data_IF_618464592043
#
_entry.id   IF_618464592043
#
_cell.length_a   1.000
_cell.length_b   1.000
_cell.length_c   1.000
_cell.angle_alpha   90.00
_cell.angle_beta   90.00
_cell.angle_gamma   90.00
#
_symmetry.space_group_name_H-M   'P 1'
#
loop_
_entity.id
_entity.type
_entity.pdbx_description
1 polymer ?
#
# COMPACT_ATOMS: atom_id res chain seq x y z
N UNK A 1 14.91 3.36 16.05
CA UNK A 1 14.21 2.10 15.57
C UNK A 1 14.54 1.41 14.28
N UNK A 2 15.74 0.31 14.38
CA UNK A 2 16.56 -0.46 13.81
C UNK A 2 16.08 -1.45 12.52
N UNK A 3 16.43 -1.24 11.19
CA UNK A 3 15.38 -1.59 10.06
C UNK A 3 16.00 -2.75 9.53
N UNK A 4 15.37 -3.64 9.19
CA UNK A 4 16.31 -4.91 8.36
C UNK A 4 15.38 -4.56 7.11
N UNK A 5 15.49 -4.22 5.61
CA UNK A 5 14.84 -4.29 4.73
C UNK A 5 15.22 -5.91 3.41
N UNK A 6 14.53 -6.98 3.86
CA UNK A 6 13.95 -8.08 2.62
C UNK A 6 13.68 -7.65 1.35
N UNK A 7 14.09 -7.44 0.51
CA UNK A 7 13.66 -7.57 -1.09
C UNK A 7 14.38 -5.99 -1.34
N UNK A 8 15.41 -5.52 -2.29
CA UNK A 8 16.09 -4.72 -2.59
C UNK A 8 16.13 -4.54 -3.98
N UNK A 9 14.50 -4.23 -4.29
CA UNK A 9 14.41 -4.26 -5.82
C UNK A 9 13.60 -2.58 -5.67
N UNK A 10 12.98 -2.52 -6.85
CA UNK A 10 12.16 -1.16 -7.19
C UNK A 10 11.90 -0.25 -5.63
N UNK A 11 11.20 -1.53 -4.95
CA UNK A 11 10.33 -0.84 -3.88
C UNK A 11 11.64 -0.34 -2.29
N UNK A 12 12.28 -1.07 -2.75
CA UNK A 12 13.29 -1.29 -1.32
C UNK A 12 14.01 -0.23 -1.38
N UNK A 13 14.52 -0.25 -2.92
CA UNK A 13 15.29 1.29 -2.83
C UNK A 13 14.48 2.64 -2.79
N UNK A 14 13.17 2.53 -3.21
CA UNK A 14 12.45 3.82 -3.33
C UNK A 14 12.00 3.84 -1.71
N UNK A 15 11.67 3.09 -0.54
CA UNK A 15 11.57 3.03 0.69
C UNK A 15 13.34 3.56 1.43
N UNK A 16 14.24 3.03 0.83
CA UNK A 16 15.63 3.86 1.31
C UNK A 16 15.37 5.32 0.86
N UNK A 17 15.34 5.74 -0.41
CA UNK A 17 15.37 7.28 -0.69
C UNK A 17 14.43 7.92 0.23
N UNK A 18 12.94 7.36 0.30
CA UNK A 18 12.05 8.17 1.18
C UNK A 18 12.74 8.26 2.92
N UNK A 19 13.00 6.96 3.06
CA UNK A 19 13.78 7.30 4.38
C UNK A 19 14.73 8.36 4.70
N UNK A 20 15.94 8.40 4.09
CA UNK A 20 16.48 9.36 3.89
C UNK A 20 15.94 10.74 3.56
N UNK A 21 15.01 10.97 3.13
CA UNK A 21 14.08 12.17 2.24
C UNK A 21 13.62 12.64 3.81
N UNK A 22 13.17 11.59 4.55
CA UNK A 22 12.61 12.02 5.91
C UNK A 22 13.05 12.10 7.18
N UNK A 23 14.42 11.78 6.94
CA UNK A 23 14.83 11.24 8.75
C UNK A 23 14.82 12.74 9.47
N UNK A 24 15.12 13.88 8.92
CA UNK A 24 14.75 14.58 9.72
C UNK A 24 13.53 15.15 10.67
N UNK A 25 12.73 14.50 9.72
CA UNK A 25 11.17 14.58 9.92
C UNK A 25 10.87 13.71 10.93
N UNK A 26 11.40 12.33 10.78
CA UNK A 26 10.86 11.26 12.23
C UNK A 26 12.12 12.13 13.36
N UNK A 27 12.91 12.37 13.01
CA UNK A 27 14.21 12.30 14.44
C UNK A 27 13.45 13.49 14.95
N UNK A 28 12.72 14.82 14.47
CA UNK A 28 11.96 15.67 15.17
C UNK A 28 10.56 15.47 15.77
N UNK A 29 9.81 14.05 15.27
CA UNK A 29 8.55 13.65 15.45
C UNK A 29 9.11 12.63 16.77
N UNK A 30 9.62 11.74 16.72
CA UNK A 30 10.20 10.90 17.92
C UNK A 30 11.23 11.04 18.17
N UNK A 31 11.81 12.01 18.14
CA UNK A 31 13.42 12.10 19.02
C UNK A 31 14.28 10.92 19.01
N UNK A 32 13.96 10.28 18.02
CA UNK A 32 14.80 9.05 17.58
C UNK A 32 14.80 8.77 16.07
N UNK A 33 16.47 7.94 15.44
CA UNK A 33 16.53 7.98 14.09
C UNK A 33 16.04 6.57 13.72
N UNK A 34 14.97 6.57 12.67
CA UNK A 34 15.21 5.63 12.02
C UNK A 34 16.19 4.78 10.94
N UNK A 35 17.12 3.89 11.45
CA UNK A 35 18.37 3.67 10.70
C UNK A 35 17.67 2.35 10.17
N UNK A 36 18.28 2.02 8.74
CA UNK A 36 18.59 1.15 8.25
C UNK A 36 19.80 0.23 9.02
N UNK A 37 19.94 -0.75 9.42
CA UNK A 37 21.31 -1.60 10.12
C UNK A 37 21.59 -2.92 8.76
N UNK A 38 20.33 -3.30 8.06
CA UNK A 38 20.93 -4.56 6.81
C UNK A 38 19.57 -4.58 5.89
N UNK A 39 20.13 -4.11 4.71
CA UNK A 39 19.52 -5.12 3.41
C UNK A 39 20.30 -5.45 2.89
N UNK A 40 19.19 -6.52 2.61
CA UNK A 40 19.36 -8.06 1.49
C UNK A 40 18.84 -7.84 0.29
N UNK A 41 19.06 -8.85 -0.56
CA UNK A 41 18.42 -9.20 -2.15
C UNK A 41 18.70 -10.42 -2.12
N UNK A 42 18.00 -11.37 -3.15
CA UNK A 42 18.46 -12.70 -3.78
C UNK A 42 19.65 -12.61 -4.12
N UNK A 43 20.81 -12.00 -4.03
CA UNK A 43 22.47 -11.98 -4.57
C UNK A 43 23.06 -11.77 -3.59
N UNK A 44 22.77 -10.63 -2.22
CA UNK A 44 23.59 -10.38 -1.40
C UNK A 44 22.86 -10.02 -0.18
N UNK A 45 23.84 -9.45 0.56
CA UNK A 45 23.35 -8.53 2.26
C UNK A 45 24.43 -7.69 2.55
N UNK A 46 24.25 -6.91 3.32
CA UNK A 46 24.87 -5.96 3.54
C UNK A 46 24.60 -5.58 5.10
N UNK A 47 25.26 -5.47 6.38
CA UNK A 47 25.04 -5.20 7.72
C UNK A 47 26.26 -4.10 8.08
N UNK A 48 25.49 -3.19 8.70
CA UNK A 48 26.14 -2.12 10.04
C UNK A 48 25.35 -2.03 10.65
N UNK A 49 25.73 -2.40 12.03
CA UNK A 49 24.71 -1.47 13.53
C UNK A 49 24.77 -0.43 13.84
N UNK A 50 26.01 0.51 13.34
CA UNK A 50 25.83 2.13 13.08
C UNK A 50 24.95 2.64 12.05
N UNK A 51 23.99 1.70 11.22
CA UNK A 51 23.22 2.66 10.30
C UNK A 51 23.79 2.89 9.05
N UNK A 52 23.20 2.04 7.70
CA UNK A 52 23.47 2.19 6.64
C UNK A 52 23.20 3.39 5.91
N UNK A 53 23.62 3.81 5.16
CA UNK A 53 23.83 5.42 4.37
C UNK A 53 22.92 4.22 3.08
N UNK A 54 21.36 5.04 2.84
CA UNK A 54 20.36 5.04 2.70
C UNK A 54 20.52 4.93 0.71
N UNK A 55 21.08 5.83 0.18
CA UNK A 55 21.56 6.57 -0.97
C UNK A 55 22.39 5.65 -1.48
N UNK A 56 23.76 5.64 -0.50
CA UNK A 56 24.29 4.88 -0.80
C UNK A 56 24.22 3.03 -1.39
N UNK A 57 22.88 2.58 -0.73
CA UNK A 57 22.90 0.82 -0.75
C UNK A 57 21.92 1.36 -2.57
N UNK A 58 21.33 2.45 -2.38
CA UNK A 58 20.48 2.61 -3.92
C UNK A 58 21.54 3.19 -5.12
N UNK A 59 22.75 3.45 -4.62
CA UNK A 59 24.00 3.81 -5.85
C UNK A 59 24.74 2.57 -5.86
N UNK A 60 24.91 1.69 -4.95
CA UNK A 60 25.35 0.40 -4.94
C UNK A 60 24.92 -1.21 -5.59
N UNK A 61 23.81 -0.72 -5.41
CA UNK A 61 22.55 -1.89 -6.14
C UNK A 61 22.26 -1.70 -7.71
N UNK A 62 22.44 -0.02 -8.40
CA UNK A 62 22.43 0.77 -9.55
C UNK A 62 23.74 -0.18 -9.83
N UNK A 63 24.39 0.31 -9.62
CA UNK A 63 25.77 -0.44 -10.34
C UNK A 63 26.48 -1.10 -10.06
N UNK A 64 26.63 -2.06 -9.39
CA UNK A 64 27.06 -3.65 -9.13
C UNK A 64 25.63 -4.72 -9.32
N UNK A 65 24.22 -4.05 -9.58
CA UNK A 65 22.87 -5.34 -9.51
C UNK A 65 23.15 -6.02 -7.87
N UNK A 66 23.28 -5.48 -6.80
CA UNK A 66 23.75 -6.17 -5.44
C UNK A 66 23.89 -5.14 -4.89
N UNK A 67 22.68 -5.04 -3.47
CA UNK A 67 22.75 -4.50 -2.39
C UNK A 67 24.17 -4.52 -1.61
N UNK A 68 25.12 -5.39 -1.35
CA UNK A 68 26.53 -5.07 -0.75
C UNK A 68 27.29 -6.53 -0.88
N UNK A 69 28.25 -6.32 -0.50
CA UNK A 69 29.78 -7.33 -1.11
C UNK A 69 29.20 -8.63 -0.74
N UNK A 70 28.72 -9.07 1.14
CA UNK A 70 28.70 -10.68 1.29
C UNK A 70 27.76 -11.39 0.04
N UNK A 71 27.95 -12.16 0.25
CA UNK A 71 27.25 -13.57 -0.93
C UNK A 71 25.30 -13.78 -0.67
N UNK A 72 24.71 -14.22 -1.07
CA UNK A 72 23.02 -14.48 -0.57
C UNK A 72 23.35 -15.23 0.66
N UNK A 73 22.89 -15.16 2.07
CA UNK A 73 22.41 -16.06 2.32
C UNK A 73 20.97 -16.48 3.03
N UNK A 74 20.56 -17.69 3.36
CA UNK A 74 19.22 -17.82 3.50
C UNK A 74 18.99 -16.70 4.52
N UNK A 75 17.87 -16.35 4.13
CA UNK A 75 17.20 -14.81 5.09
C UNK A 75 16.59 -15.13 6.39
N UNK A 76 16.27 -16.68 6.40
CA UNK A 76 15.39 -17.12 7.36
C UNK A 76 16.44 -16.93 8.63
N UNK A 77 17.95 -17.64 8.39
CA UNK A 77 19.03 -17.37 9.48
C UNK A 77 19.62 -15.95 9.50
N UNK A 78 19.73 -15.27 8.66
CA UNK A 78 20.49 -14.00 8.53
C UNK A 78 18.72 -13.02 9.64
N UNK A 79 18.01 -13.33 9.65
CA UNK A 79 17.05 -12.65 10.36
C UNK A 79 16.77 -13.14 11.89
N UNK A 80 17.31 -14.13 12.15
CA UNK A 80 17.17 -14.82 13.43
C UNK A 80 18.26 -14.43 14.02
N UNK A 81 19.44 -14.38 13.28
CA UNK A 81 20.88 -14.03 14.22
C UNK A 81 21.17 -12.60 14.54
N UNK A 82 19.49 -11.27 13.77
CA UNK A 82 20.16 -9.56 13.32
C UNK A 82 19.62 -9.44 14.31
N UNK A 83 20.47 -8.17 14.87
CA UNK A 83 19.80 -7.24 16.12
C UNK A 83 19.20 -6.14 14.98
N UNK A 84 18.01 -5.87 14.84
CA UNK A 84 16.51 -5.09 14.55
C UNK A 84 15.42 -5.00 15.77
N UNK A 85 14.41 -3.99 14.85
CA UNK A 85 13.41 -4.13 15.32
C UNK A 85 12.47 -4.28 14.51
N UNK A 86 12.59 -4.00 13.22
CA UNK A 86 11.72 -3.68 12.45
C UNK A 86 12.02 -4.80 11.17
N UNK A 87 11.25 -5.51 10.25
CA UNK A 87 11.60 -5.93 8.91
C UNK A 87 10.52 -5.13 8.14
N UNK A 88 10.78 -5.17 7.46
CA UNK A 88 10.38 -4.03 5.95
C UNK A 88 10.37 -5.47 5.20
N UNK A 89 9.60 -6.18 4.54
CA UNK A 89 9.27 -7.17 3.54
C UNK A 89 8.81 -6.94 2.50
N UNK A 90 9.81 -6.87 1.56
CA UNK A 90 9.41 -6.74 0.14
C UNK A 90 9.94 -7.09 -1.09
N UNK A 91 10.64 -8.28 -0.38
CA UNK A 91 10.97 -9.49 -1.96
C UNK A 91 9.77 -9.94 -2.68
N UNK A 92 10.25 -10.41 -4.15
CA UNK A 92 9.13 -10.61 -5.07
C UNK A 92 7.61 -11.50 -4.26
N UNK A 93 6.49 -11.09 -4.91
CA UNK A 93 5.36 -12.02 -4.26
C UNK A 93 5.34 -13.57 -5.17
N UNK A 94 5.12 -14.21 -4.05
CA UNK A 94 4.34 -16.11 -5.02
C UNK A 94 2.94 -15.71 -4.23
N UNK A 95 1.98 -15.88 -5.11
CA UNK A 95 0.56 -16.16 -4.94
C UNK A 95 0.56 -17.46 -4.44
N UNK A 96 1.11 -18.68 -4.94
CA UNK A 96 0.76 -19.94 -4.84
C UNK A 96 1.21 -20.40 -3.40
N UNK A 97 2.72 -19.97 -3.17
CA UNK A 97 3.27 -20.63 -1.75
C UNK A 97 3.57 -19.67 -0.77
N UNK A 98 3.28 -18.16 -0.82
CA UNK A 98 4.13 -17.35 -0.17
C UNK A 98 5.86 -17.51 -0.25
N UNK A 99 5.95 -17.87 -0.50
CA UNK A 99 7.75 -17.47 -1.35
C UNK A 99 8.33 -17.80 0.26
N UNK A 100 9.59 -17.08 0.21
CA UNK A 100 10.34 -16.51 0.84
C UNK A 100 9.69 -15.16 1.75
N UNK A 101 9.01 -14.52 1.39
CA UNK A 101 8.09 -13.42 1.74
C UNK A 101 7.30 -14.33 3.03
N UNK A 102 6.74 -15.39 2.95
CA UNK A 102 6.07 -16.26 4.47
C UNK A 102 6.93 -16.51 4.94
N UNK A 103 8.61 -16.62 4.43
CA UNK A 103 9.37 -17.46 5.85
C UNK A 103 10.03 -16.17 6.67
N UNK A 104 10.05 -15.18 5.69
CA UNK A 104 10.85 -14.04 6.42
C UNK A 104 9.97 -13.60 7.75
N UNK A 105 8.81 -13.28 6.94
CA UNK A 105 7.76 -12.76 8.44
C UNK A 105 7.35 -14.19 8.85
N UNK A 106 6.99 -14.99 9.44
CA UNK A 106 7.21 -15.45 10.05
C UNK A 106 8.21 -15.97 11.36
N UNK A 107 9.74 -15.76 10.03
CA UNK A 107 10.77 -16.12 11.55
C UNK A 107 11.06 -14.37 11.98
N UNK A 108 10.50 -13.58 11.08
CA UNK A 108 10.36 -11.91 12.08
C UNK A 108 9.56 -11.99 13.23
N UNK A 109 8.30 -12.72 13.17
CA UNK A 109 7.24 -12.62 14.48
C UNK A 109 7.79 -13.51 15.27
N UNK A 110 8.03 -14.66 15.26
CA UNK A 110 8.71 -15.72 15.93
C UNK A 110 9.67 -15.05 16.92
N UNK A 111 10.96 -13.91 16.45
CA UNK A 111 11.50 -13.51 17.08
C UNK A 111 11.07 -12.17 17.32
N UNK A 112 10.51 -12.18 17.67
CA UNK A 112 8.91 -10.77 18.34
C UNK A 112 9.58 -9.57 17.64
N UNK A 113 9.52 -9.23 16.37
CA UNK A 113 10.52 -8.68 15.79
C UNK A 113 8.56 -7.47 14.72
N UNK A 114 8.37 -6.19 15.05
CA UNK A 114 7.95 -5.83 14.33
C UNK A 114 7.51 -6.02 12.29
N UNK A 115 6.70 -6.34 12.05
CA UNK A 115 6.92 -6.16 10.37
C UNK A 115 6.26 -5.52 9.29
N UNK A 116 6.86 -4.76 8.65
CA UNK A 116 5.82 -3.70 7.74
C UNK A 116 5.94 -5.03 6.13
N UNK A 117 4.80 -5.52 5.60
CA UNK A 117 4.90 -6.30 4.09
C UNK A 117 3.94 -5.20 3.32
N UNK A 118 4.79 -5.20 1.96
CA UNK A 118 4.20 -4.77 0.69
C UNK A 118 3.57 -5.90 -0.38
N UNK A 119 3.98 -7.66 0.41
CA UNK A 119 3.85 -8.44 -0.56
C UNK A 119 2.73 -9.29 -0.11
N UNK A 120 1.83 -9.30 -1.00
CA UNK A 120 0.43 -9.72 -1.34
C UNK A 120 0.25 -10.93 -1.12
N UNK A 121 1.35 -12.09 -1.49
CA UNK A 121 1.38 -13.30 -0.84
C UNK A 121 1.30 -13.95 0.27
N UNK A 122 2.32 -13.43 0.99
CA UNK A 122 1.77 -14.32 2.33
C UNK A 122 0.46 -14.20 3.37
N UNK A 123 0.24 -12.77 2.76
CA UNK A 123 -1.34 -11.99 2.93
C UNK A 123 -2.42 -12.21 2.60
N UNK A 124 -2.33 -13.13 0.87
CA UNK A 124 -3.56 -13.64 0.57
C UNK A 124 -3.78 -15.05 0.96
N UNK A 125 -2.70 -16.03 1.71
CA UNK A 125 -2.52 -17.62 1.61
C UNK A 125 -2.89 -17.22 3.21
N UNK A 126 -2.36 -16.75 4.19
CA UNK A 126 -1.97 -16.92 5.55
C UNK A 126 -2.61 -16.10 6.64
N UNK A 127 -3.19 -15.26 5.53
CA UNK A 127 -3.66 -13.85 6.56
C UNK A 127 -3.89 -13.80 8.45
N UNK A 128 -4.87 -14.73 8.52
CA UNK A 128 -4.96 -15.14 9.92
C UNK A 128 -4.04 -16.06 11.12
N UNK A 129 -3.37 -16.72 10.27
CA UNK A 129 -2.23 -17.41 10.77
C UNK A 129 -1.16 -16.49 11.38
N UNK A 130 -0.89 -15.47 10.58
CA UNK A 130 0.11 -14.34 10.35
C UNK A 130 -0.23 -13.40 11.36
N UNK A 131 -1.34 -12.77 11.45
CA UNK A 131 -1.52 -11.93 12.66
C UNK A 131 -1.62 -12.60 13.95
N UNK A 132 -2.54 -13.97 13.95
CA UNK A 132 -2.21 -14.58 15.49
C UNK A 132 -1.16 -14.77 15.92
N UNK A 133 0.25 -15.11 15.27
CA UNK A 133 1.57 -15.23 15.40
C UNK A 133 1.96 -13.85 16.08
N UNK A 134 1.83 -12.54 15.30
CA UNK A 134 2.06 -11.54 15.62
C UNK A 134 1.33 -11.12 17.16
N UNK A 135 -0.12 -11.59 16.94
CA UNK A 135 -0.44 -10.49 18.62
C UNK A 135 0.12 -11.33 19.32
N UNK A 136 0.46 -13.21 19.21
CA UNK A 136 1.07 -13.82 20.49
C UNK A 136 1.98 -13.75 20.65
N UNK A 137 3.14 -12.79 19.93
CA UNK A 137 4.80 -12.37 20.10
C UNK A 137 4.39 -11.07 20.54
N UNK A 138 3.43 -10.53 20.93
CA UNK A 138 3.57 -8.57 21.27
C UNK A 138 3.96 -7.89 19.59
N UNK A 139 3.89 -8.30 18.66
CA UNK A 139 3.97 -7.75 17.55
C UNK A 139 3.02 -6.90 16.78
N UNK A 140 3.47 -6.12 15.62
CA UNK A 140 2.76 -5.40 15.20
C UNK A 140 3.42 -5.77 13.48
N UNK A 141 1.74 -6.32 12.72
CA UNK A 141 1.96 -6.98 11.32
C UNK A 141 1.26 -5.30 10.33
N UNK A 142 2.04 -4.82 9.92
CA UNK A 142 1.37 -3.53 9.09
C UNK A 142 1.49 -4.30 7.53
N UNK A 143 0.75 -3.84 6.49
CA UNK A 143 0.84 -3.91 4.90
C UNK A 143 -0.05 -2.93 4.31
N UNK A 144 -0.37 -1.26 4.59
CA UNK A 144 -1.07 -1.06 4.01
C UNK A 144 -0.85 -0.97 2.65
N UNK A 145 0.88 -0.82 2.32
CA UNK A 145 1.09 -0.88 0.56
C UNK A 145 1.05 -1.86 0.09
N UNK A 146 0.20 -3.23 0.30
CA UNK A 146 0.00 -4.52 -0.10
C UNK A 146 -1.34 -4.09 -1.07
N UNK A 147 -2.40 -2.90 -0.46
CA UNK A 147 -3.57 -2.91 -1.43
C UNK A 147 -3.64 -0.99 -1.70
N UNK A 148 -3.53 -1.33 -2.88
CA UNK A 148 -3.98 0.33 -3.43
C UNK A 148 -2.47 1.29 -3.68
N UNK A 149 -1.16 0.64 -3.16
CA UNK A 149 -0.04 1.61 -3.18
C UNK A 149 -0.21 2.90 -2.10
N UNK A 150 -0.25 3.70 -3.21
CA UNK A 150 -0.22 5.36 -2.25
C UNK A 150 -1.57 5.49 -1.62
N UNK A 151 -2.74 4.60 -1.99
CA UNK A 151 -3.98 4.77 -1.50
C UNK A 151 -3.95 4.31 -0.21
N UNK A 152 -4.38 5.22 1.11
CA UNK A 152 -4.51 4.64 2.19
C UNK A 152 -5.85 3.82 2.68
N UNK A 153 -6.40 2.73 1.50
CA UNK A 153 -7.63 2.01 1.40
C UNK A 153 -7.13 1.19 3.12
N UNK A 154 -6.69 0.73 3.84
CA UNK A 154 -6.82 -0.40 4.65
C UNK A 154 -7.32 0.76 6.28
N UNK A 155 -5.99 1.13 6.36
CA UNK A 155 -6.08 2.48 7.32
C UNK A 155 -7.39 3.34 7.34
N UNK A 156 -7.39 3.90 5.69
CA UNK A 156 -9.25 4.15 5.85
C UNK A 156 -9.60 3.56 6.71
N UNK A 157 -10.16 2.13 6.29
CA UNK A 157 -11.55 1.55 6.76
C UNK A 157 -11.31 1.15 8.04
N UNK A 158 -9.66 0.76 8.39
CA UNK A 158 -9.56 0.35 9.87
C UNK A 158 -9.53 1.39 10.70
N UNK A 159 -9.24 2.33 10.97
CA UNK A 159 -8.95 3.41 11.55
C UNK A 159 -9.56 4.96 11.38
N UNK A 160 -10.12 5.43 10.79
CA UNK A 160 -10.49 6.72 10.51
C UNK A 160 -11.92 6.19 10.23
N UNK A 161 -12.30 5.22 9.71
CA UNK A 161 -14.10 4.96 9.17
C UNK A 161 -14.84 3.74 10.49
N UNK A 162 -13.62 3.36 11.36
CA UNK A 162 -14.14 2.34 12.46
C UNK A 162 -15.26 2.92 13.23
N UNK A 163 -15.83 3.36 13.32
CA UNK A 163 -17.09 3.88 13.65
C UNK A 163 -18.16 3.64 12.64
N UNK A 164 -17.92 2.71 11.84
CA UNK A 164 -18.81 2.76 10.16
C UNK A 164 -18.82 1.38 10.33
N UNK A 165 -20.62 0.68 10.21
CA UNK A 165 -19.99 -0.45 9.12
C UNK A 165 -20.12 -0.25 7.71
N UNK A 166 -19.20 -0.96 7.48
CA UNK A 166 -18.39 -1.56 6.28
C UNK A 166 -19.68 -2.35 4.99
N UNK A 167 -20.12 -1.59 4.36
CA UNK A 167 -21.05 -2.62 3.81
C UNK A 167 -20.60 -3.27 2.06
N UNK A 168 -19.42 -2.29 1.52
CA UNK A 168 -19.43 -2.75 0.19
C UNK A 168 -17.81 -1.49 -0.09
N UNK A 169 -16.71 -2.98 -0.74
CA UNK A 169 -15.53 -2.04 -0.50
C UNK A 169 -15.77 -2.12 -2.23
N UNK A 170 -15.87 -1.66 -3.46
CA UNK A 170 -15.41 -1.70 -4.94
C UNK A 170 -14.53 -1.17 -5.60
N UNK A 171 -13.77 -2.10 -6.46
CA UNK A 171 -12.34 -0.87 -7.20
C UNK A 171 -11.82 -1.22 -8.22
N UNK A 172 -11.02 -0.32 -8.64
CA UNK A 172 -10.03 -0.56 -9.72
C UNK A 172 -8.80 -0.72 -9.03
N UNK A 173 -8.23 -2.01 -8.51
CA UNK A 173 -7.24 -2.93 -7.70
C UNK A 173 -6.22 -2.74 -8.66
N UNK A 174 -5.66 -3.11 -10.37
CA UNK A 174 -5.13 -3.00 -11.19
C UNK A 174 -5.09 -1.87 -11.96
N UNK A 175 -3.93 -1.21 -12.17
CA UNK A 175 -3.97 0.25 -12.99
C UNK A 175 -3.28 -0.60 -14.31
N UNK A 176 -3.07 -1.88 -14.62
CA UNK A 176 -2.65 -2.28 -15.71
C UNK A 176 -3.63 -2.46 -16.99
N UNK A 177 -4.62 -2.98 -16.22
CA UNK A 177 -5.57 -3.90 -16.74
C UNK A 177 -6.69 -2.20 -16.74
N UNK A 178 -7.01 -1.77 -16.17
CA UNK A 178 -7.28 -0.51 -16.11
C UNK A 178 -6.82 0.47 -16.91
N UNK A 179 -5.47 0.41 -17.45
CA UNK A 179 -4.60 0.97 -18.82
C UNK A 179 -5.27 0.68 -20.28
N UNK A 180 -5.15 -0.36 -20.41
CA UNK A 180 -5.65 -1.20 -21.33
C UNK A 180 -7.11 -1.17 -21.79
N UNK A 181 -7.76 -1.61 -20.50
CA UNK A 181 -9.42 -0.95 -21.13
C UNK A 181 -9.73 0.15 -21.69
N UNK A 182 -9.20 1.35 -21.14
CA UNK A 182 -8.78 3.00 -21.05
C UNK A 182 -8.70 2.90 -22.65
N UNK A 183 -7.63 2.65 -23.04
CA UNK A 183 -7.54 1.96 -24.63
C UNK A 183 -8.24 2.09 -25.66
N UNK A 184 -8.90 0.72 -25.42
CA UNK A 184 -10.44 0.24 -26.04
C UNK A 184 -10.97 1.28 -25.89
N UNK A 185 -11.47 1.62 -24.63
CA UNK A 185 -12.40 2.68 -24.55
C UNK A 185 -12.26 3.89 -25.96
N UNK A 186 -11.13 4.00 -26.58
CA UNK A 186 -10.54 4.80 -27.51
C UNK A 186 -10.39 3.72 -29.28
N UNK A 187 -11.00 3.16 -28.56
CA UNK A 187 -10.86 1.80 -30.33
C UNK A 187 -9.63 1.18 -30.63
N UNK A 188 -8.71 1.31 -29.83
CA UNK A 188 -7.34 0.63 -29.61
C UNK A 188 -7.77 -0.85 -29.47
N UNK A 189 -7.22 -2.12 -30.06
CA UNK A 189 -7.64 -2.98 -30.45
C UNK A 189 -6.81 -3.72 -28.81
N UNK A 190 -7.10 -4.86 -27.95
CA UNK A 190 -6.66 -5.42 -27.03
C UNK A 190 -4.96 -5.83 -27.01
N UNK A 191 -4.57 -6.39 -28.01
CA UNK A 191 -3.29 -6.97 -28.11
C UNK A 191 -2.63 -5.09 -28.23
N UNK A 192 -3.10 -4.27 -29.18
CA UNK A 192 -2.16 -3.29 -29.42
C UNK A 192 -2.29 -2.39 -27.75
N UNK A 193 -2.99 -2.69 -27.15
CA UNK A 193 -3.24 -1.53 -26.28
C UNK A 193 -2.64 -2.53 -24.59
N UNK A 194 -2.58 -3.35 -24.95
CA UNK A 194 -1.34 -4.96 -23.97
C UNK A 194 0.22 -4.51 -24.66
N UNK A 195 0.97 -4.12 -25.47
CA UNK A 195 1.73 -4.37 -26.04
C UNK A 195 1.97 -2.58 -25.92
N UNK A 196 1.42 -1.75 -26.02
CA UNK A 196 1.45 -0.36 -25.33
C UNK A 196 2.04 -0.14 -24.54
N UNK A 197 1.26 -1.03 -23.41
CA UNK A 197 1.44 -0.73 -21.45
C UNK A 197 2.84 -1.50 -21.41
N UNK A 198 2.99 -3.07 -22.27
CA UNK A 198 4.41 -3.63 -22.11
C UNK A 198 5.90 -2.67 -22.48
N UNK A 199 5.83 -1.53 -23.39
CA UNK A 199 6.69 -0.63 -23.82
C UNK A 199 6.70 0.38 -22.88
N UNK A 200 5.73 1.08 -22.54
CA UNK A 200 5.60 2.19 -21.34
C UNK A 200 5.97 1.42 -19.90
N UNK A 201 6.34 0.08 -19.46
CA UNK A 201 6.60 -0.42 -18.24
C UNK A 201 5.64 -0.73 -17.60
N UNK A 202 4.15 -0.75 -17.85
CA UNK A 202 2.94 -0.92 -16.71
C UNK A 202 2.50 -2.37 -16.77
N UNK A 203 3.33 -2.81 -17.91
CA UNK A 203 3.25 -4.87 -18.26
C UNK A 203 4.08 -5.66 -17.77
N UNK A 204 4.50 -6.49 -16.95
CA UNK A 204 5.34 -7.08 -17.81
C UNK A 204 5.63 -8.05 -18.54
N UNK A 205 6.57 -8.89 -19.38
CA UNK A 205 7.15 -9.51 -20.09
C UNK A 205 5.44 -10.64 -20.57
N UNK A 206 5.77 -11.45 -19.02
CA UNK A 206 4.06 -11.68 -18.98
C UNK A 206 3.13 -11.43 -18.06
N UNK A 207 2.19 -10.66 -18.34
CA UNK A 207 1.21 -9.52 -17.84
C UNK A 207 -0.05 -10.42 -17.40
N UNK A 208 -0.06 -12.21 -16.83
CA UNK A 208 -0.62 -12.95 -16.87
C UNK A 208 -1.45 -12.65 -15.34
N UNK A 209 -0.43 -12.14 -14.50
CA UNK A 209 -1.16 -11.74 -12.61
C UNK A 209 -2.09 -10.66 -13.08
N UNK A 210 -1.43 -9.67 -13.86
CA UNK A 210 -2.52 -8.50 -14.35
C UNK A 210 -3.92 -8.72 -15.04
N UNK A 211 -3.76 -9.50 -16.16
CA UNK A 211 -5.13 -9.69 -17.26
C UNK A 211 -5.88 -10.65 -17.33
N UNK A 212 -5.31 -11.67 -16.17
CA UNK A 212 -6.31 -12.81 -15.67
C UNK A 212 -6.94 -12.00 -13.93
N UNK A 213 -6.29 -10.97 -13.81
CA UNK A 213 -6.79 -10.40 -12.60
C UNK A 213 -6.83 -11.10 -11.18
N UNK A 214 -5.34 -12.17 -11.19
CA UNK A 214 -5.01 -12.63 -9.75
C UNK A 214 -4.39 -11.64 -9.32
N UNK A 215 -3.79 -10.42 -9.50
CA UNK A 215 -3.34 -9.20 -8.63
C UNK A 215 -4.00 -8.23 -7.92
N UNK A 216 -5.43 -8.86 -8.46
CA UNK A 216 -6.43 -7.80 -7.87
C UNK A 216 -7.28 -8.69 -7.16
N UNK A 217 -7.03 -10.06 -7.47
CA UNK A 217 -7.82 -11.48 -6.59
C UNK A 217 -7.09 -11.22 -4.89
N UNK A 218 -5.53 -10.96 -5.13
CA UNK A 218 -4.90 -10.96 -4.15
C UNK A 218 -5.46 -9.79 -2.85
N UNK A 219 -5.64 -8.93 -3.80
CA UNK A 219 -6.14 -7.28 -2.38
C UNK A 219 -7.59 -7.32 -2.49
N UNK A 220 -8.49 -8.60 -3.38
CA UNK A 220 -9.47 -8.47 -2.28
C UNK A 220 -9.75 -9.85 -1.50
N UNK A 221 -8.99 -10.73 -1.57
CA UNK A 221 -9.01 -11.42 -0.50
C UNK A 221 -8.15 -11.02 0.87
N UNK A 222 -7.00 -10.02 0.83
CA UNK A 222 -6.28 -9.18 1.85
C UNK A 222 -7.79 -8.10 2.37
N UNK A 223 -8.34 -7.22 1.89
CA UNK A 223 -9.70 -6.60 2.16
C UNK A 223 -10.62 -7.09 3.19
N UNK A 224 -11.16 -8.45 2.48
CA UNK A 224 -12.21 -9.16 3.22
C UNK A 224 -11.36 -9.98 4.31
N UNK A 225 -9.97 -10.06 4.54
CA UNK A 225 -9.56 -10.54 5.94
C UNK A 225 -9.56 -9.02 6.91
N UNK A 226 -8.84 -7.93 6.21
CA UNK A 226 -8.62 -7.02 7.11
C UNK A 226 -9.94 -6.43 7.22
N UNK A 227 -10.70 -5.68 6.79
CA UNK A 227 -11.69 -5.39 6.65
C UNK A 227 -13.05 -5.73 7.30
N UNK A 228 -13.37 -6.94 6.56
CA UNK A 228 -14.52 -7.81 7.12
C UNK A 228 -14.53 -8.70 8.33
N UNK A 229 -12.72 -9.06 8.21
CA UNK A 229 -12.62 -10.07 9.36
C UNK A 229 -13.16 -11.44 9.11
N UNK A 230 -12.96 -11.43 7.68
CA UNK A 230 -13.40 -12.98 7.34
C UNK A 230 -12.10 -13.85 7.36
N UNK A 231 -11.95 -15.20 7.21
CA UNK A 231 -10.93 -15.78 7.14
C UNK A 231 -11.13 -17.06 5.46
N UNK A 232 -10.76 -15.68 4.26
CA UNK A 232 -10.50 -16.58 3.31
C UNK A 232 -9.34 -16.26 2.55
N UNK A 233 -8.50 -17.19 1.77
CA UNK A 233 -7.68 -17.27 0.77
C UNK A 233 -7.92 -16.51 -0.75
N UNK A 234 -6.68 -16.57 -1.39
CA UNK A 234 -6.78 -16.28 -2.88
C UNK A 234 -7.74 -17.23 -3.67
N UNK A 235 -7.99 -18.17 -3.04
CA UNK A 235 -9.09 -19.32 -3.82
C UNK A 235 -10.34 -19.41 -3.62
N UNK A 236 -10.70 -18.80 -2.60
CA UNK A 236 -12.07 -18.11 -2.08
C UNK A 236 -12.74 -16.86 -2.49
N UNK A 237 -11.95 -16.65 -4.12
CA UNK A 237 -12.11 -15.16 -5.01
C UNK A 237 -12.84 -15.66 -6.09
N UNK A 238 -14.27 -15.39 -6.36
CA UNK A 238 -14.18 -15.41 -7.86
C UNK A 238 -13.61 -14.79 -8.85
N UNK A 239 -12.78 -15.23 -9.69
CA UNK A 239 -11.63 -14.37 -11.09
C UNK A 239 -12.40 -14.90 -12.44
N UNK A 240 -12.38 -13.43 -13.00
CA UNK A 240 -12.48 -13.05 -14.58
C UNK A 240 -11.69 -11.99 -14.97
N UNK A 241 -10.89 -12.55 -15.64
CA UNK A 241 -10.05 -11.92 -16.55
C UNK A 241 -10.49 -10.79 -17.29
N UNK A 242 -9.50 -9.59 -18.27
CA UNK A 242 -10.12 -8.75 -18.89
C UNK A 242 -9.93 -9.58 -20.62
N UNK A 243 -9.11 -10.42 -20.28
CA UNK A 243 -8.90 -11.29 -21.80
C UNK A 243 -10.00 -11.00 -22.99
N UNK A 244 -10.79 -11.97 -22.18
CA UNK A 244 -12.17 -12.51 -23.30
C UNK A 244 -12.90 -10.86 -23.63
N UNK A 245 -12.70 -9.82 -23.15
CA UNK A 245 -13.38 -8.39 -23.25
C UNK A 245 -12.91 -8.26 -25.14
N UNK A 246 -13.68 -7.99 -26.21
CA UNK A 246 -13.84 -7.73 -27.33
C UNK A 246 -14.22 -6.15 -27.30
N UNK A 247 -13.76 -5.85 -28.73
CA UNK A 247 -14.04 -4.46 -29.00
C UNK A 247 -15.40 -4.11 -28.94
N UNK A 248 -16.26 -5.04 -29.71
CA UNK A 248 -17.50 -4.88 -30.08
C UNK A 248 -18.45 -4.94 -28.35
N UNK A 249 -17.93 -5.40 -27.67
CA UNK A 249 -18.29 -5.55 -26.02
C UNK A 249 -18.08 -4.05 -25.72
N UNK A 250 -16.78 -3.27 -25.96
CA UNK A 250 -16.07 -1.86 -25.52
C UNK A 250 -17.05 -0.85 -26.26
N UNK A 251 -17.67 -1.63 -27.78
CA UNK A 251 -18.52 -0.27 -28.41
C UNK A 251 -20.02 -0.58 -28.17
N UNK A 252 -20.64 -1.67 -27.49
CA UNK A 252 -21.73 -1.49 -27.07
C UNK A 252 -21.89 -0.61 -25.78
N UNK A 253 -21.01 -1.30 -24.70
CA UNK A 253 -20.90 -0.07 -23.61
C UNK A 253 -20.65 1.29 -24.08
N UNK A 254 -19.78 1.66 -25.06
CA UNK A 254 -19.97 3.01 -25.29
C UNK A 254 -21.32 3.64 -25.78
N UNK A 255 -21.97 2.61 -26.66
CA UNK A 255 -23.28 3.41 -26.90
C UNK A 255 -24.03 2.97 -25.95
N UNK A 256 -24.47 2.74 -25.15
CA UNK A 256 -25.14 3.53 -23.99
C UNK A 256 -24.26 4.42 -22.76
N UNK A 257 -23.50 4.58 -23.03
CA UNK A 257 -22.66 5.93 -22.60
C UNK A 257 -22.45 5.50 -21.05
N UNK A 258 -21.38 4.07 -21.03
CA UNK A 258 -20.83 3.15 -19.97
C UNK A 258 -19.28 2.64 -20.40
N UNK A 259 -18.43 2.34 -19.47
CA UNK A 259 -17.24 1.75 -19.55
C UNK A 259 -17.16 0.59 -19.06
N UNK A 260 -16.44 -0.12 -19.63
CA UNK A 260 -15.45 -1.38 -18.64
C UNK A 260 -14.84 -1.46 -18.27
N UNK A 261 -14.77 -1.70 -17.04
CA UNK A 261 -13.73 -2.00 -15.80
C UNK A 261 -13.27 -2.91 -15.08
N UNK A 262 -12.53 -3.59 -14.50
CA UNK A 262 -12.34 -4.88 -14.05
C UNK A 262 -12.40 -3.97 -12.72
N UNK A 263 -13.14 -5.15 -11.89
CA UNK A 263 -13.84 -3.97 -10.58
C UNK A 263 -13.43 -5.55 -9.54
N UNK A 264 -12.42 -5.06 -8.61
CA UNK A 264 -12.82 -6.00 -7.54
C UNK A 264 -13.70 -5.76 -6.59
N UNK A 265 -14.46 -6.39 -5.74
CA UNK A 265 -15.63 -6.34 -4.82
C UNK A 265 -15.98 -7.24 -4.08
N UNK A 266 -15.48 -6.57 -2.84
CA UNK A 266 -16.10 -7.48 -1.40
C UNK A 266 -16.82 -6.93 -0.59
N UNK A 267 -17.65 -7.74 -0.05
CA UNK A 267 -18.84 -7.69 0.78
C UNK A 267 -18.88 -8.73 1.59
N UNK A 268 -19.81 -8.78 3.03
CA UNK A 268 -20.07 -9.56 4.37
C UNK A 268 -19.95 -11.14 3.12
N UNK A 269 -20.37 -11.36 1.89
CA UNK A 269 -21.34 -12.71 1.63
C UNK A 269 -20.26 -12.69 0.04
N UNK A 270 -19.57 -11.41 -0.75
CA UNK A 270 -19.28 -12.01 -1.99
C UNK A 270 -17.73 -11.04 -1.95
N UNK A 271 -17.40 -11.91 -3.05
CA UNK A 271 -15.72 -11.88 -3.37
C UNK A 271 -15.35 -11.85 -4.81
N UNK A 272 -14.91 -11.02 -5.46
CA UNK A 272 -15.36 -11.18 -6.94
C UNK A 272 -14.22 -10.45 -7.66
N UNK A 273 -13.56 -10.66 -8.82
CA UNK A 273 -12.79 -10.00 -9.39
C UNK A 273 -13.42 -10.17 -10.90
N UNK A 274 -13.63 -8.99 -11.46
CA UNK A 274 -14.90 -9.56 -12.62
C UNK A 274 -15.19 -7.44 -13.63
N UNK A 275 -14.83 -8.19 -15.08
CA UNK A 275 -15.14 -6.94 -15.30
C UNK A 275 -16.41 -6.41 -15.40
N UNK A 276 -16.85 -4.64 -15.35
CA UNK A 276 -17.76 -4.76 -15.16
C UNK A 276 -18.23 -3.10 -15.84
N UNK A 277 -19.77 -3.32 -15.89
CA UNK A 277 -20.22 -2.01 -16.91
C UNK A 277 -20.01 -1.11 -16.02
N UNK A 278 -19.76 0.27 -15.85
CA UNK A 278 -19.72 1.64 -15.25
C UNK A 278 -20.62 2.69 -15.83
N UNK A 279 -21.12 3.29 -15.61
CA UNK A 279 -21.53 4.79 -16.13
C UNK A 279 -20.65 5.69 -16.19
N UNK A 280 -20.40 6.35 -17.53
CA UNK A 280 -19.64 7.42 -17.78
C UNK A 280 -19.63 8.33 -16.47
N UNK A 281 -19.27 9.07 -15.99
CA UNK A 281 -18.80 10.22 -14.26
C UNK A 281 -19.37 9.52 -13.36
N UNK A 282 -19.51 8.06 -13.31
CA UNK A 282 -19.26 7.58 -11.52
C UNK A 282 -17.63 7.35 -11.28
N UNK A 283 -17.39 7.51 -10.24
CA UNK A 283 -15.95 7.36 -9.44
C UNK A 283 -15.25 6.49 -9.69
N UNK A 284 -15.81 5.03 -10.34
CA UNK A 284 -14.85 4.34 -11.24
C UNK A 284 -15.04 3.81 -11.96
N UNK A 285 -15.43 5.22 -13.03
CA UNK A 285 -15.04 5.05 -14.29
C UNK A 285 -13.97 5.81 -14.98
N UNK A 286 -12.78 5.85 -14.07
CA UNK A 286 -11.25 6.31 -14.13
C UNK A 286 -10.75 6.00 -15.54
N UNK A 287 -9.53 6.97 -16.24
CA UNK A 287 -8.62 6.01 -16.81
C UNK A 287 -7.53 6.19 -16.40
N UNK A 288 -6.89 5.49 -17.42
CA UNK A 288 -5.39 5.30 -17.56
C UNK A 288 -5.07 4.73 -16.21
N UNK A 289 -3.69 4.71 -15.63
CA UNK A 289 -3.27 4.01 -14.59
C UNK A 289 -3.35 3.89 -13.37
N UNK A 290 -4.55 5.07 -12.82
CA UNK A 290 -4.59 5.09 -11.74
C UNK A 290 -5.73 3.99 -10.98
N UNK A 291 -5.74 3.89 -9.66
CA UNK A 291 -6.66 3.00 -9.05
C UNK A 291 -7.46 3.50 -8.16
N UNK A 292 -8.74 3.06 -8.13
CA UNK A 292 -9.92 3.62 -6.96
C UNK A 292 -10.76 3.26 -6.22
N UNK A 293 -10.87 3.30 -5.23
CA UNK A 293 -11.46 2.32 -4.33
C UNK A 293 -12.80 3.27 -4.20
N UNK A 294 -13.89 2.50 -3.87
CA UNK A 294 -15.34 2.79 -3.34
C UNK A 294 -16.22 2.56 -2.11
N UNK A 295 -15.99 2.44 -0.64
CA UNK A 295 -16.14 2.39 0.32
C UNK A 295 -17.75 2.74 0.61
N UNK A 296 -18.57 1.73 0.67
CA UNK A 296 -19.68 2.24 0.89
C UNK A 296 -20.05 1.89 2.50
N UNK A 297 -20.23 2.81 3.34
CA UNK A 297 -21.26 2.67 4.86
C UNK A 297 -22.62 2.72 5.19
N UNK A 298 -22.88 2.50 6.01
CA UNK A 298 -24.43 2.81 6.87
C UNK A 298 -24.62 3.69 6.95
N UNK A 299 -23.41 5.31 7.97
CA UNK A 299 -24.04 6.26 8.00
C UNK A 299 -23.27 7.02 6.99
N UNK A 300 -22.00 7.13 6.80
CA UNK A 300 -21.57 8.44 5.77
C UNK A 300 -21.82 8.12 4.23
N UNK A 301 -22.26 6.74 4.24
CA UNK A 301 -22.58 6.93 2.61
C UNK A 301 -21.47 6.26 2.06
N UNK A 302 -21.19 6.50 0.52
CA UNK A 302 -20.41 6.29 -0.31
C UNK A 302 -18.96 7.46 -0.19
N UNK A 303 -17.92 6.98 0.82
CA UNK A 303 -16.29 7.52 -0.25
C UNK A 303 -15.52 6.71 -0.19
N UNK A 304 -14.89 7.49 -1.43
CA UNK A 304 -14.19 7.20 -2.43
C UNK A 304 -13.31 8.24 -2.62
N UNK A 305 -11.61 6.75 -2.75
CA UNK A 305 -10.14 7.11 -2.51
C UNK A 305 -10.07 6.72 -4.51
N UNK A 306 -8.80 7.58 -4.65
CA UNK A 306 -8.30 7.34 -5.75
C UNK A 306 -6.85 7.63 -5.81
N UNK A 307 -5.86 7.41 -6.61
CA UNK A 307 -4.22 7.32 -6.75
C UNK A 307 -3.81 6.19 -7.53
N UNK A 308 -2.18 6.59 -7.34
CA UNK A 308 -1.46 5.38 -7.47
C UNK A 308 -0.99 4.26 -6.85
N UNK A 309 -1.89 3.33 -7.72
CA UNK A 309 -2.22 1.89 -7.23
C UNK A 309 -0.55 1.22 -7.24
N UNK A 310 0.43 1.46 -7.77
CA UNK A 310 1.79 0.85 -7.97
C UNK A 310 2.41 2.32 -7.50
N UNK A 311 4.09 1.73 -7.74
CA UNK A 311 5.32 2.69 -8.07
C UNK A 311 5.93 2.70 -7.13
N UNK A 312 7.26 3.07 -7.47
CA UNK A 312 8.59 3.41 -6.25
C UNK A 312 8.57 3.98 -4.97
N UNK A 313 7.95 5.13 -5.34
CA UNK A 313 7.47 6.04 -4.10
C UNK A 313 5.99 6.03 -3.97
N UNK A 314 5.38 6.09 -4.42
CA UNK A 314 3.99 5.44 -3.92
C UNK A 314 4.12 4.27 -2.81
N UNK A 315 4.43 3.07 -3.08
CA UNK A 315 4.39 1.93 -2.41
C UNK A 315 5.47 2.46 -1.16
N UNK A 316 7.05 3.16 -1.43
CA UNK A 316 7.81 3.44 0.05
C UNK A 316 6.71 4.41 0.88
N UNK A 317 5.66 5.30 -0.07
CA UNK A 317 4.87 6.13 0.89
C UNK A 317 4.49 5.25 1.99
N UNK A 318 3.64 4.08 1.47
CA UNK A 318 2.94 3.34 2.36
C UNK A 318 3.76 2.41 3.23
N UNK A 319 4.71 2.13 3.09
CA UNK A 319 5.81 1.63 3.86
C UNK A 319 6.36 2.63 5.37
N UNK A 320 6.58 3.66 4.71
CA UNK A 320 6.87 4.61 5.81
C UNK A 320 5.60 5.50 6.58
N UNK A 321 4.63 5.37 6.09
CA UNK A 321 2.98 5.14 6.95
C UNK A 321 3.10 4.11 8.14
N UNK A 322 3.17 3.03 7.63
CA UNK A 322 3.27 1.94 8.59
C UNK A 322 4.43 1.98 9.73
N UNK A 323 5.34 2.34 8.95
CA UNK A 323 6.82 2.87 9.84
C UNK A 323 6.38 3.70 11.03
N UNK A 324 5.82 4.71 11.05
CA UNK A 324 5.33 5.69 11.22
C UNK A 324 4.57 5.37 12.66
N UNK A 325 3.52 4.77 12.18
CA UNK A 325 1.99 3.95 13.04
C UNK A 325 2.67 3.15 13.90
N UNK A 326 3.82 1.98 13.76
CA UNK A 326 4.61 1.38 14.43
C UNK A 326 5.37 2.47 15.44
N UNK A 327 6.30 3.33 15.02
CA UNK A 327 6.82 4.23 15.85
C UNK A 327 5.90 4.69 16.76
N UNK A 328 4.63 5.09 16.63
CA UNK A 328 3.83 6.12 17.51
C UNK A 328 3.40 5.38 18.30
N UNK A 329 3.18 3.61 18.22
CA UNK A 329 2.79 2.98 19.01
C UNK A 329 3.31 2.63 19.69
N UNK A 330 5.20 2.45 19.59
CA UNK A 330 5.93 2.04 20.59
C UNK A 330 6.28 3.34 21.06
N UNK A 331 6.52 4.26 20.78
CA UNK A 331 6.76 5.92 21.64
C UNK A 331 5.41 5.54 22.98
N UNK A 332 4.47 5.70 22.65
CA UNK A 332 3.27 5.76 23.40
C UNK A 332 3.24 4.52 24.18
N UNK A 333 3.51 3.22 24.41
CA UNK A 333 3.84 1.95 25.31
C UNK A 333 5.24 2.72 26.34
N UNK A 334 6.08 3.28 25.64
CA UNK A 334 6.91 3.72 26.68
C UNK A 334 6.64 5.23 27.47
N UNK A 335 6.14 6.00 26.94
CA UNK A 335 4.93 6.96 27.60
C UNK A 335 3.57 6.98 27.77
N UNK A 336 3.51 6.55 29.52
CA UNK A 336 2.18 6.61 30.04
C UNK A 336 1.91 8.40 29.92
N UNK A 337 0.86 8.53 29.27
CA UNK A 337 -0.02 9.96 29.20
C UNK A 337 0.84 10.75 28.78
N UNK A 338 0.51 11.11 26.97
CA UNK A 338 0.41 12.54 26.73
C UNK A 338 -0.53 12.85 25.29
N UNK A 339 -1.36 13.60 25.45
CA UNK A 339 -2.71 13.73 24.66
C UNK A 339 -2.10 13.34 22.95
N UNK A 340 -2.45 13.53 22.12
CA UNK A 340 -2.44 13.50 20.54
C UNK A 340 -2.00 14.96 20.47
N UNK A 341 -1.07 15.76 20.28
CA UNK A 341 -0.43 16.97 19.21
C UNK A 341 -0.75 16.97 18.00
N UNK A 342 -2.21 17.21 17.69
CA UNK A 342 -1.93 18.11 15.70
C UNK A 342 -0.56 19.05 16.26
N UNK A 343 0.11 18.31 15.32
CA UNK A 343 1.14 19.67 14.59
C UNK A 343 0.72 20.22 12.89
N UNK A 344 0.44 21.52 13.21
CA UNK A 344 0.17 22.13 11.61
C UNK A 344 1.34 22.05 10.82
N UNK A 345 1.59 21.31 9.79
CA UNK A 345 2.11 20.71 8.73
C UNK A 345 2.48 21.91 7.70
N UNK A 346 3.71 22.73 7.80
CA UNK A 346 3.81 23.77 7.05
C UNK A 346 3.41 24.22 6.05
N UNK A 347 3.60 25.34 5.12
CA UNK A 347 3.16 25.93 3.88
C UNK A 347 2.82 25.62 3.33
N UNK A 348 1.48 25.18 2.32
CA UNK A 348 1.52 24.40 1.11
C UNK A 348 1.97 25.81 0.38
N UNK A 349 2.96 25.16 -0.99
CA UNK A 349 3.79 25.90 -1.93
C UNK A 349 3.06 27.07 -2.39
N UNK A 350 1.44 27.16 -2.86
CA UNK A 350 0.95 28.09 -3.26
C UNK A 350 0.27 29.41 -2.69
N UNK A 351 0.36 29.39 -1.37
CA UNK A 351 -0.11 30.03 -0.38
C UNK A 351 -1.25 30.74 -0.43
N UNK A 352 -1.97 30.05 -0.59
CA UNK A 352 -3.75 29.53 -0.16
C UNK A 352 -3.89 28.59 0.80
N UNK A 353 -4.18 29.05 2.28
CA UNK A 353 -4.15 28.22 3.08
C UNK A 353 -5.82 28.21 3.19
N UNK A 354 -6.64 27.53 3.65
CA UNK A 354 -7.81 27.15 3.91
C UNK A 354 -7.68 27.38 5.73
N UNK A 355 -7.82 28.55 6.45
CA UNK A 355 -8.32 28.01 7.86
C UNK A 355 -9.31 27.81 8.37
N UNK A 356 -9.36 26.40 8.84
CA UNK A 356 -10.36 26.22 9.38
C UNK A 356 -10.33 26.60 10.67
N UNK A 357 -11.01 27.57 11.35
CA UNK A 357 -11.44 28.13 12.20
C UNK A 357 -12.67 26.81 13.34
N UNK A 358 -11.97 26.06 14.19
CA UNK A 358 -12.61 25.16 15.48
C UNK A 358 -12.88 25.95 16.39
N UNK A 359 -13.97 26.50 16.63
CA UNK A 359 -14.39 27.02 17.63
C UNK A 359 -14.07 26.10 19.01
N UNK A 360 -13.54 26.53 19.89
CA UNK A 360 -13.32 25.86 21.61
C UNK A 360 -13.58 27.24 21.74
N UNK A 361 -14.36 27.83 23.11
CA UNK A 361 -14.69 28.70 23.40
C UNK A 361 -13.76 29.56 24.65
N UNK A 362 -12.83 30.45 23.87
CA UNK A 362 -11.93 31.62 25.23
C UNK A 362 -12.57 32.68 24.07
N UNK A 363 -12.97 33.41 24.54
CA UNK A 363 -13.19 35.07 23.92
C UNK A 363 -11.75 35.56 24.32
N UNK A 364 -11.06 35.64 23.51
CA UNK A 364 -9.75 36.34 23.26
C UNK A 364 -9.53 37.76 22.94
N UNK A 365 -9.47 38.80 23.22
CA UNK A 365 -9.10 40.18 22.82
C UNK A 365 -8.94 40.15 20.73
N UNK A 366 -8.33 39.23 20.48
CA UNK A 366 -7.35 38.97 19.08
C UNK A 366 -8.90 38.69 18.50
N UNK A 367 -9.27 37.50 19.03
CA UNK A 367 -11.17 37.13 17.78
C UNK A 367 -11.99 37.93 17.94
N UNK A 368 -11.86 39.61 18.46
CA UNK A 368 -13.00 40.14 18.36
C UNK A 368 -12.02 41.29 17.32
N UNK A 369 -10.97 41.58 17.52
CA UNK A 369 -9.94 42.44 16.75
C UNK A 369 -10.24 41.89 14.88
N UNK A 370 -10.04 40.71 14.78
CA UNK A 370 -10.58 39.88 13.67
C UNK A 370 -12.08 40.23 12.65
N UNK A 371 -13.23 40.15 13.86
CA UNK A 371 -14.62 39.95 13.36
C UNK A 371 -14.57 41.57 12.80
N UNK A 372 -14.12 42.45 13.55
CA UNK A 372 -14.27 43.44 13.27
C UNK A 372 -13.55 44.77 12.03
N UNK A 373 -12.70 43.85 11.30
CA UNK A 373 -12.05 44.11 9.72
C UNK A 373 -12.66 43.56 8.74
N UNK A 374 -13.68 42.49 8.83
CA UNK A 374 -14.47 42.05 7.59
C UNK A 374 -15.68 42.29 7.45
N UNK A 375 -15.88 43.59 8.02
CA UNK A 375 -17.01 44.05 7.39
C UNK A 375 -16.86 45.55 6.39
#
# INVERSE_FOLDING_TARGET
MRIFICGFGTVGQGFAEVLHDRKEFLRKRFGDDAVIVRAMDSKSYVYDPAGLDPLGLVSTKRDSGRVGASAYADSTKVLSEADYDVLVEVSPTDVKTGGVGLKNIVCALEHKKDVITVNKGPLALKYRDLMDLAKKNGCLLRFEGSVGGAMPIINLCTEDLMGEKIISIRGIFNGTCNYILSKMDKGQPFDQALKEAQQLGYAETDPTNDIEGYDSACKVAILANSVFGRNVTFDDVKITGITSITDEAVAMAASRNMVIRLIGEVTDTKLEVGPRLIPKGHPLSISGTLNTAQILTDMAGPVTVSGRGAGRKETASAILSDLIAIMDKRHRADEQDLPLRYHPQGRCPDGRGVVLLQGQGRDTEEARRLRDGLR
#
